data_IF_524354131114
#
_entry.id   IF_524354131114
#
_cell.length_a   1.000
_cell.length_b   1.000
_cell.length_c   1.000
_cell.angle_alpha   90.00
_cell.angle_beta   90.00
_cell.angle_gamma   90.00
#
_symmetry.space_group_name_H-M   'P 1'
#
loop_
_entity.id
_entity.type
_entity.pdbx_description
1 polymer ?
#
# COMPACT_ATOMS: atom_id res chain seq x y z
N UNK A 1 24.85 -14.77 -8.23
CA UNK A 1 23.88 -14.68 -7.21
C UNK A 1 23.51 -13.61 -6.34
N UNK A 2 24.89 -13.81 -5.92
CA UNK A 2 25.38 -12.82 -4.71
C UNK A 2 24.54 -11.08 -5.04
N UNK A 3 25.20 -10.86 -6.42
CA UNK A 3 24.98 -9.75 -7.47
C UNK A 3 24.20 -9.12 -6.91
N UNK A 4 22.66 -10.07 -7.95
CA UNK A 4 21.45 -9.74 -8.20
C UNK A 4 20.80 -9.56 -6.69
N UNK A 5 20.90 -10.16 -5.50
CA UNK A 5 20.63 -10.06 -4.35
C UNK A 5 20.75 -8.95 -3.70
N UNK A 6 22.09 -8.16 -3.78
CA UNK A 6 22.96 -6.83 -3.36
C UNK A 6 21.93 -6.44 -4.50
N UNK A 7 21.95 -5.91 -6.03
CA UNK A 7 21.09 -4.89 -6.42
C UNK A 7 19.67 -4.94 -6.03
N UNK A 8 19.02 -5.76 -5.58
CA UNK A 8 17.56 -6.00 -5.57
C UNK A 8 17.29 -5.58 -4.31
N UNK A 9 18.49 -5.56 -2.79
CA UNK A 9 18.47 -5.24 -1.50
C UNK A 9 18.67 -3.21 -1.72
N UNK A 10 19.60 -2.96 -2.13
CA UNK A 10 20.09 -2.01 -2.54
C UNK A 10 19.14 -0.79 -2.99
N UNK A 11 18.36 -0.99 -3.79
CA UNK A 11 17.37 -0.37 -4.88
C UNK A 11 16.16 -0.58 -3.91
N UNK A 12 15.78 -1.10 -3.20
CA UNK A 12 14.58 -1.92 -1.98
C UNK A 12 15.02 -0.57 -0.87
N UNK A 13 15.93 -0.74 -0.62
CA UNK A 13 16.72 0.16 0.55
C UNK A 13 16.74 1.81 0.33
N UNK A 14 16.69 1.90 -1.16
CA UNK A 14 16.41 3.08 -1.69
C UNK A 14 15.10 3.56 -1.48
N UNK A 15 14.27 2.80 -2.10
CA UNK A 15 12.91 3.13 -1.86
C UNK A 15 12.27 3.45 -0.27
N UNK A 16 12.61 2.49 0.65
CA UNK A 16 12.16 2.91 1.76
C UNK A 16 12.81 4.31 2.36
N UNK A 17 14.22 4.48 1.74
CA UNK A 17 14.50 6.15 1.98
C UNK A 17 13.82 7.09 1.69
N UNK A 18 13.50 6.82 0.64
CA UNK A 18 12.68 7.77 0.05
C UNK A 18 11.25 8.31 -0.05
N UNK A 19 10.85 7.06 0.69
CA UNK A 19 9.56 7.24 1.53
C UNK A 19 9.78 7.31 3.45
N UNK A 20 10.67 6.97 3.80
CA UNK A 20 10.65 7.72 4.91
C UNK A 20 11.49 9.11 5.40
N UNK A 21 11.21 9.74 3.84
CA UNK A 21 11.54 11.78 3.58
C UNK A 21 10.01 12.00 3.46
N UNK A 22 9.60 11.42 3.05
CA UNK A 22 7.61 11.90 2.63
C UNK A 22 6.74 10.86 3.53
N UNK A 23 7.09 11.01 4.99
CA UNK A 23 6.21 10.55 6.27
C UNK A 23 4.52 11.01 6.04
N UNK A 24 4.66 12.40 6.15
CA UNK A 24 3.42 13.02 5.82
C UNK A 24 2.31 12.56 4.85
N UNK A 25 2.70 11.87 3.53
CA UNK A 25 2.57 12.03 2.48
C UNK A 25 1.89 10.36 2.55
N UNK A 26 2.49 9.54 3.44
CA UNK A 26 2.19 8.21 3.87
C UNK A 26 1.27 8.26 4.67
N UNK A 27 1.12 8.89 5.76
CA UNK A 27 0.36 8.89 6.73
C UNK A 27 -0.93 9.65 6.22
N UNK A 28 -0.86 10.49 5.05
CA UNK A 28 -2.08 11.36 4.80
C UNK A 28 -2.45 9.65 3.95
N UNK A 29 -2.15 9.37 3.27
CA UNK A 29 -2.87 8.42 1.70
C UNK A 29 -3.19 6.94 2.70
N UNK A 30 -2.61 7.03 4.00
CA UNK A 30 -3.56 5.78 4.99
C UNK A 30 -4.77 6.66 5.75
N UNK A 31 -4.73 7.56 5.78
CA UNK A 31 -5.69 8.56 6.82
C UNK A 31 -7.01 8.63 6.21
N UNK A 32 -6.59 9.35 4.76
CA UNK A 32 -8.04 9.66 4.02
C UNK A 32 -8.96 8.32 3.72
N UNK A 33 -8.52 7.36 3.19
CA UNK A 33 -9.40 6.10 2.83
C UNK A 33 -9.63 5.21 4.12
N UNK A 34 -9.14 5.05 5.27
CA UNK A 34 -9.15 4.69 6.64
C UNK A 34 -9.93 4.79 7.09
N UNK A 35 -9.48 6.01 7.49
CA UNK A 35 -10.50 7.62 8.73
C UNK A 35 -11.72 7.78 8.12
N UNK A 36 -11.96 8.39 6.53
CA UNK A 36 -12.84 8.46 6.74
C UNK A 36 -13.94 7.25 6.36
N UNK A 37 -13.42 6.20 5.82
CA UNK A 37 -14.59 5.15 5.76
C UNK A 37 -14.92 4.75 7.34
N UNK A 38 -13.89 3.84 8.12
CA UNK A 38 -13.49 3.31 9.46
C UNK A 38 -14.94 4.18 10.42
N UNK A 39 -14.62 5.62 10.46
CA UNK A 39 -15.32 6.58 11.14
C UNK A 39 -16.31 6.70 10.62
N UNK A 40 -16.80 7.61 9.59
CA UNK A 40 -17.78 7.58 8.77
C UNK A 40 -18.76 6.46 8.88
N UNK A 41 -18.66 5.32 7.97
CA UNK A 41 -19.56 4.57 7.87
C UNK A 41 -20.00 3.67 9.28
N UNK A 42 -18.37 3.17 9.73
CA UNK A 42 -19.03 2.24 10.96
C UNK A 42 -19.81 3.01 12.16
N UNK A 43 -20.14 4.53 12.78
CA UNK A 43 -20.80 5.01 13.28
C UNK A 43 -22.30 5.28 12.44
N UNK A 44 -22.20 5.71 11.15
CA UNK A 44 -23.38 6.33 11.00
C UNK A 44 -24.20 4.60 10.33
N UNK A 45 -23.73 3.90 9.77
CA UNK A 45 -24.87 2.74 9.10
C UNK A 45 -24.31 1.45 10.65
N UNK A 46 -24.00 1.71 11.89
CA UNK A 46 -24.11 0.85 13.43
C UNK A 46 -25.27 1.01 13.21
N UNK A 47 -26.01 2.56 13.67
CA UNK A 47 -27.61 2.63 13.91
C UNK A 47 -28.34 2.19 13.06
N UNK A 48 -28.07 1.65 11.58
CA UNK A 48 -29.20 1.84 10.88
C UNK A 48 -29.07 0.30 9.94
N UNK A 49 -27.65 -0.49 10.17
CA UNK A 49 -27.35 -1.36 9.64
C UNK A 49 -28.45 -3.04 10.05
N UNK A 50 -29.39 -3.24 9.48
CA UNK A 50 -30.42 -4.04 10.20
C UNK A 50 -29.21 -5.74 10.13
N UNK A 51 -29.05 -6.01 11.29
CA UNK A 51 -28.22 -7.40 11.13
C UNK A 51 -28.53 -8.64 10.16
N UNK A 52 -29.76 -8.69 9.76
CA UNK A 52 -30.26 -9.20 8.61
C UNK A 52 -29.55 -9.52 7.28
N UNK A 53 -28.78 -8.36 6.86
CA UNK A 53 -28.60 -8.16 5.26
C UNK A 53 -27.06 -8.32 5.60
N UNK A 54 -26.14 -8.34 6.31
CA UNK A 54 -24.83 -8.17 7.00
C UNK A 54 -24.29 -9.74 7.48
N UNK A 55 -24.20 -10.82 6.23
CA UNK A 55 -23.94 -11.97 7.16
C UNK A 55 -22.60 -12.31 7.45
N UNK A 56 -22.33 -11.60 8.30
CA UNK A 56 -21.10 -11.17 8.84
C UNK A 56 -21.06 -10.55 10.47
N UNK A 57 -20.53 -11.14 11.81
CA UNK A 57 -20.30 -11.14 12.89
C UNK A 57 -20.33 -9.65 12.97
N UNK A 58 -19.98 -8.83 12.29
CA UNK A 58 -20.23 -7.16 12.55
C UNK A 58 -20.08 -6.40 11.42
N UNK A 59 -20.48 -5.33 11.14
CA UNK A 59 -20.40 -4.25 9.92
C UNK A 59 -19.53 -3.72 9.67
N UNK A 60 -18.88 -3.79 10.95
CA UNK A 60 -17.35 -3.55 11.09
C UNK A 60 -16.20 -4.16 9.93
N UNK A 61 -16.20 -5.61 10.48
CA UNK A 61 -15.85 -6.70 9.72
C UNK A 61 -15.68 -6.55 8.24
N UNK A 62 -17.24 -6.28 7.86
CA UNK A 62 -17.41 -6.50 6.43
C UNK A 62 -17.22 -4.69 5.72
N UNK A 63 -16.80 -3.77 6.33
CA UNK A 63 -16.54 -2.89 5.91
C UNK A 63 -14.88 -3.04 5.92
N UNK A 64 -14.28 -3.43 6.33
CA UNK A 64 -12.75 -3.04 7.02
C UNK A 64 -12.50 -4.14 5.85
N UNK A 65 -12.78 -5.45 5.42
CA UNK A 65 -12.60 -6.16 3.99
C UNK A 65 -12.62 -5.67 2.71
N UNK A 66 -13.78 -5.00 2.86
CA UNK A 66 -14.02 -3.57 1.45
C UNK A 66 -13.04 -2.74 1.20
N UNK A 67 -12.86 -2.40 2.13
CA UNK A 67 -11.61 -1.22 2.42
C UNK A 67 -9.78 -2.07 2.30
N UNK A 68 -9.88 -3.23 2.99
CA UNK A 68 -8.45 -3.14 2.74
C UNK A 68 -8.04 -3.98 0.81
N UNK A 69 -9.18 -4.07 0.59
CA UNK A 69 -9.56 -4.71 -0.86
C UNK A 69 -9.66 -2.99 -2.10
N UNK A 70 -9.78 -2.10 -1.09
CA UNK A 70 -9.55 -0.61 -2.19
C UNK A 70 -8.60 -0.07 -1.69
N UNK A 71 -7.76 -0.67 -0.77
CA UNK A 71 -6.60 0.38 -0.66
C UNK A 71 -5.19 -0.80 -1.22
N UNK A 72 -5.58 -2.09 -1.24
CA UNK A 72 -4.82 -2.79 -2.24
C UNK A 72 -4.80 -2.94 -3.80
N UNK A 73 -5.83 -2.97 -4.09
CA UNK A 73 -6.40 -1.73 -5.62
C UNK A 73 -5.51 -0.37 -5.96
N UNK A 74 -5.60 0.32 -4.91
CA UNK A 74 -5.05 1.70 -4.73
C UNK A 74 -3.44 1.71 -4.82
N UNK A 75 -3.02 1.08 -4.23
CA UNK A 75 -1.49 0.88 -3.76
C UNK A 75 -0.96 0.07 -5.32
N UNK A 76 -1.24 -0.52 -6.01
CA UNK A 76 -1.07 -1.38 -6.94
C UNK A 76 -1.24 -0.34 -7.97
N UNK A 77 -2.10 0.30 -8.13
CA UNK A 77 -2.01 1.35 -9.00
C UNK A 77 -1.08 2.00 -8.86
N UNK A 78 -1.16 2.85 -7.70
CA UNK A 78 -0.14 4.16 -7.63
C UNK A 78 1.49 3.51 -7.48
N UNK A 79 1.65 2.24 -7.79
CA UNK A 79 2.89 1.70 -7.49
C UNK A 79 3.60 1.87 -8.75
N UNK A 80 2.56 1.27 -9.74
CA UNK A 80 2.59 1.55 -11.30
C UNK A 80 3.03 2.98 -11.72
N UNK A 81 2.18 4.37 -11.26
CA UNK A 81 2.22 5.35 -11.45
C UNK A 81 3.84 6.09 -11.66
N UNK A 82 4.15 5.78 -9.99
CA UNK A 82 5.75 5.86 -9.93
C UNK A 82 6.70 5.19 -11.16
N UNK A 83 6.52 4.70 -10.92
CA UNK A 83 7.52 3.56 -12.43
C UNK A 83 7.64 4.39 -13.97
N UNK A 84 6.13 4.42 -14.02
CA UNK A 84 6.03 5.25 -15.11
C UNK A 84 6.90 6.27 -15.26
N UNK A 85 6.73 7.56 -13.96
CA UNK A 85 7.31 8.76 -13.78
C UNK A 85 8.94 8.62 -13.94
N UNK A 86 9.03 7.66 -12.76
CA UNK A 86 10.84 7.21 -13.56
C UNK A 86 11.32 6.87 -14.90
N UNK A 87 10.36 6.18 -15.14
CA UNK A 87 10.71 6.65 -17.18
C UNK A 87 10.79 7.55 -17.80
N UNK A 88 9.55 8.59 -17.75
CA UNK A 88 9.34 9.61 -17.93
C UNK A 88 10.59 10.68 -18.01
N UNK A 89 11.34 10.76 -16.60
CA UNK A 89 12.05 11.56 -15.83
C UNK A 89 13.54 10.95 -16.46
N UNK A 90 13.67 9.88 -17.59
CA UNK A 90 14.80 9.64 -17.68
C UNK A 90 15.80 8.90 -16.84
N UNK A 91 15.14 8.68 -15.51
CA UNK A 91 15.58 8.11 -14.52
C UNK A 91 15.66 6.58 -14.58
N UNK A 92 14.99 5.87 -15.61
CA UNK A 92 15.23 4.47 -15.12
C UNK A 92 16.67 4.04 -16.24
N UNK A 93 16.13 5.18 -17.47
CA UNK A 93 17.07 4.31 -18.67
C UNK A 93 18.71 5.35 -17.65
N UNK A 94 19.29 6.26 -16.81
CA UNK A 94 20.00 6.21 -16.22
C UNK A 94 20.66 5.46 -15.83
N UNK A 95 19.50 4.47 -14.81
CA UNK A 95 19.94 3.26 -14.38
C UNK A 95 19.98 1.43 -14.95
N UNK A 96 19.61 1.98 -16.24
CA UNK A 96 19.88 0.64 -17.53
C UNK A 96 20.91 1.08 -18.16
N UNK A 97 21.51 2.03 -17.94
CA UNK A 97 23.19 2.15 -18.59
C UNK A 97 24.07 2.12 -17.82
N UNK A 98 23.71 1.96 -16.19
CA UNK A 98 25.16 0.71 -15.74
C UNK A 98 24.64 -0.73 -15.32
N UNK A 99 25.97 -1.34 -15.50
CA UNK A 99 25.59 -2.80 -15.30
C UNK A 99 24.63 -3.61 -14.66
N UNK A 100 23.39 -2.89 -14.07
CA UNK A 100 22.39 -3.64 -13.70
C UNK A 100 21.07 -4.26 -14.28
N UNK A 101 20.92 -5.39 -13.86
CA UNK A 101 19.42 -6.50 -14.53
C UNK A 101 18.36 -5.71 -14.46
N UNK A 102 17.70 -5.61 -15.95
CA UNK A 102 16.61 -4.76 -15.88
C UNK A 102 15.49 -5.93 -14.95
N UNK A 103 15.39 -6.69 -14.57
CA UNK A 103 14.07 -7.38 -14.02
C UNK A 103 15.05 -7.26 -12.34
N UNK A 104 15.98 -7.30 -11.96
CA UNK A 104 15.92 -6.48 -10.81
C UNK A 104 15.47 -5.05 -10.21
N UNK A 105 15.23 -4.52 -10.91
CA UNK A 105 14.48 -2.59 -11.04
C UNK A 105 13.07 -3.35 -10.85
N UNK A 106 12.42 -3.73 -11.44
CA UNK A 106 10.84 -4.65 -11.36
C UNK A 106 10.74 -5.19 -9.76
N UNK A 107 11.53 -6.17 -9.75
CA UNK A 107 11.56 -6.79 -8.62
C UNK A 107 11.60 -6.01 -7.42
N UNK A 108 12.94 -5.38 -6.92
CA UNK A 108 12.71 -4.51 -5.64
C UNK A 108 12.09 -3.32 -5.60
N UNK A 109 11.07 -3.06 -6.99
CA UNK A 109 10.11 -2.32 -6.67
C UNK A 109 8.36 -3.43 -6.26
N UNK A 110 8.44 -3.68 -6.84
CA UNK A 110 7.36 -5.02 -6.43
C UNK A 110 7.35 -5.29 -5.12
N UNK A 111 9.14 -5.70 -4.88
CA UNK A 111 8.95 -5.99 -3.20
C UNK A 111 8.17 -4.94 -2.03
N UNK A 112 8.96 -3.42 -2.51
CA UNK A 112 8.77 -2.18 -2.04
C UNK A 112 7.30 -2.10 -1.87
N UNK A 113 6.21 -1.98 -2.80
CA UNK A 113 5.07 -1.96 -3.08
C UNK A 113 3.90 -2.62 -2.13
N UNK A 114 4.66 -4.26 -2.38
CA UNK A 114 4.05 -5.29 -1.31
C UNK A 114 4.10 -5.02 0.25
N UNK A 115 5.76 -4.79 0.48
CA UNK A 115 6.08 -4.74 1.97
C UNK A 115 4.69 -3.38 2.71
N UNK A 116 5.08 -2.19 2.07
CA UNK A 116 3.82 -1.37 2.10
C UNK A 116 2.93 -1.60 2.61
N UNK A 117 2.02 -2.21 1.38
CA UNK A 117 0.90 -2.49 1.26
C UNK A 117 0.54 -3.75 2.58
N UNK A 118 1.45 -4.36 2.58
CA UNK A 118 1.29 -5.31 3.92
C UNK A 118 1.24 -5.11 5.42
N UNK A 119 2.03 -3.87 5.15
CA UNK A 119 1.98 -2.67 6.66
C UNK A 119 0.95 -2.12 6.71
N UNK A 120 -0.25 -1.66 5.65
CA UNK A 120 -1.06 -0.49 5.61
C UNK A 120 -2.14 -1.75 5.98
N UNK A 121 -2.27 -3.15 5.43
CA UNK A 121 -2.83 -4.27 5.98
C UNK A 121 -3.17 -4.51 6.81
N UNK A 122 -2.17 -4.78 7.56
CA UNK A 122 -2.01 -5.27 8.82
C UNK A 122 -2.61 -3.76 10.00
N UNK A 123 -1.88 -2.38 9.70
CA UNK A 123 -2.53 -1.45 10.70
C UNK A 123 -4.39 -1.71 10.21
N UNK A 124 -4.99 -1.83 8.80
CA UNK A 124 -6.21 -1.63 8.64
C UNK A 124 -6.30 -3.02 9.97
N UNK A 125 -6.50 -4.24 9.88
CA UNK A 125 -6.18 -5.07 10.56
C UNK A 125 -6.91 -5.08 11.79
N UNK A 126 -5.73 -4.06 12.34
CA UNK A 126 -5.87 -3.76 13.72
C UNK A 126 -6.73 -2.77 14.19
N UNK A 127 -7.55 -2.26 13.69
CA UNK A 127 -8.04 -0.79 14.08
C UNK A 127 -9.44 -1.52 14.14
N UNK A 128 -9.21 -2.85 12.65
CA UNK A 128 -10.89 -3.25 12.43
C UNK A 128 -11.10 -4.21 14.07
N UNK A 129 -10.37 -4.60 14.34
CA UNK A 129 -10.35 -5.20 15.65
C UNK A 129 -10.19 -4.94 17.54
N UNK A 130 -9.71 -3.15 16.80
CA UNK A 130 -10.13 -2.30 17.75
C UNK A 130 -11.45 -2.14 17.86
N UNK A 131 -11.73 -1.99 17.00
CA UNK A 131 -13.08 -1.34 16.86
C UNK A 131 -14.48 -2.05 16.79
N UNK A 132 -13.87 -3.18 16.62
CA UNK A 132 -14.99 -4.45 16.49
C UNK A 132 -15.00 -5.52 17.87
#
# INVERSE_FOLDING_TARGET
MEQYLQEVGALTMRWVRRLSREKFSMLFTLAQPMVFWLIFFGNLFQRTANTQVVQAPSYIAFLAAGVVVMTILNNGLAGGTDLLFDKENGFLERLMSTPISRTSVVISRFLFVMAITSLQVLVILGVAYLMG
#
